data_IF_053003014535
#
_entry.id   IF_053003014535
#
_cell.length_a   1.000
_cell.length_b   1.000
_cell.length_c   1.000
_cell.angle_alpha   90.00
_cell.angle_beta   90.00
_cell.angle_gamma   90.00
#
_symmetry.space_group_name_H-M   'P 1'
#
loop_
_entity.id
_entity.type
_entity.pdbx_description
1 polymer ?
#
# COMPACT_ATOMS: atom_id res chain seq x y z
N UNK A 1 -24.89 8.28 -22.94
CA UNK A 1 -24.83 9.37 -21.22
C UNK A 1 -23.44 7.68 -21.21
N UNK A 2 -22.21 7.91 -21.02
CA UNK A 2 -21.56 7.62 -20.21
C UNK A 2 -21.14 7.52 -18.84
N UNK A 3 -21.64 6.50 -18.49
CA UNK A 3 -21.35 6.48 -16.78
C UNK A 3 -20.13 6.17 -16.30
N UNK A 4 -19.24 6.93 -16.05
CA UNK A 4 -18.01 6.67 -15.19
C UNK A 4 -17.99 6.33 -13.78
N UNK A 5 -18.07 5.12 -14.09
CA UNK A 5 -17.90 4.14 -12.59
C UNK A 5 -16.47 4.59 -12.01
N UNK A 6 -16.44 5.84 -11.35
CA UNK A 6 -14.98 5.80 -10.17
C UNK A 6 -15.06 4.45 -9.31
N UNK A 7 -13.59 4.01 -9.40
CA UNK A 7 -13.64 2.71 -8.65
C UNK A 7 -12.87 3.05 -7.20
N UNK A 8 -13.03 3.57 -5.70
CA UNK A 8 -13.10 3.76 -4.88
C UNK A 8 -12.43 2.22 -4.24
N UNK A 9 -11.23 1.90 -3.93
CA UNK A 9 -11.06 0.69 -3.94
C UNK A 9 -11.17 -0.19 -2.39
N UNK A 10 -10.18 1.30 -1.57
CA UNK A 10 -10.02 0.79 -0.25
C UNK A 10 -10.50 2.33 0.20
N UNK A 11 -10.98 2.14 1.68
CA UNK A 11 -10.87 2.89 2.94
C UNK A 11 -10.44 2.45 3.58
N UNK A 12 -9.66 3.70 4.46
CA UNK A 12 -8.50 3.50 5.37
C UNK A 12 -8.75 4.09 6.79
N UNK A 13 -9.09 3.48 7.84
CA UNK A 13 -9.71 3.94 8.74
C UNK A 13 -8.51 4.29 9.99
N UNK A 14 -8.26 5.15 10.96
CA UNK A 14 -7.14 5.20 11.45
C UNK A 14 -7.65 5.31 13.20
N UNK A 15 -7.84 4.49 13.70
CA UNK A 15 -8.00 4.22 15.34
C UNK A 15 -6.93 5.86 15.96
N UNK A 16 -7.17 6.03 16.77
CA UNK A 16 -6.55 7.05 18.04
C UNK A 16 -4.78 6.38 18.50
N UNK A 17 -3.86 7.24 18.72
CA UNK A 17 -2.48 6.47 18.83
C UNK A 17 -1.75 6.03 17.44
N UNK A 18 -1.68 7.16 16.61
CA UNK A 18 -0.84 7.33 15.39
C UNK A 18 0.47 7.71 15.96
N UNK A 19 1.66 6.15 15.96
CA UNK A 19 3.13 6.59 15.39
C UNK A 19 3.32 7.20 14.41
N UNK A 20 4.59 7.72 14.55
CA UNK A 20 5.44 9.22 13.51
C UNK A 20 5.00 8.33 11.99
N UNK A 21 4.98 7.27 11.99
CA UNK A 21 5.13 6.22 10.61
C UNK A 21 3.87 6.58 9.71
N UNK A 22 2.76 6.62 10.36
CA UNK A 22 1.67 6.96 9.57
C UNK A 22 1.12 7.99 9.29
N UNK A 23 1.37 9.20 9.80
CA UNK A 23 1.18 10.49 9.14
C UNK A 23 1.46 10.69 7.37
N UNK A 24 3.18 9.87 7.36
CA UNK A 24 3.54 9.48 5.90
C UNK A 24 2.63 8.55 5.43
N UNK A 25 2.01 7.35 6.16
CA UNK A 25 1.08 6.77 4.79
C UNK A 25 0.19 7.65 4.85
N UNK A 26 -0.74 8.52 5.35
CA UNK A 26 -2.18 9.42 5.16
C UNK A 26 -1.44 10.22 3.56
N UNK A 27 -0.01 11.14 4.21
CA UNK A 27 -0.06 11.58 2.53
C UNK A 27 0.54 11.50 1.39
N UNK A 28 0.67 9.99 2.06
CA UNK A 28 1.60 9.14 0.39
C UNK A 28 0.17 8.23 -0.76
N UNK A 29 -0.79 8.09 0.60
CA UNK A 29 -1.91 7.37 -0.21
C UNK A 29 -2.30 8.32 -0.86
N UNK A 30 -3.06 9.54 -0.51
CA UNK A 30 -3.33 10.91 -0.90
C UNK A 30 -2.89 11.58 -1.99
N UNK A 31 -1.30 10.98 -2.08
CA UNK A 31 -1.01 11.85 -3.07
C UNK A 31 -1.03 10.55 -4.63
N UNK A 32 -1.36 9.20 -4.11
CA UNK A 32 -1.15 8.07 -5.12
C UNK A 32 -2.11 7.82 -5.92
N UNK A 33 -3.79 8.39 -5.46
CA UNK A 33 -4.97 7.96 -6.19
C UNK A 33 -6.55 9.21 -5.91
N UNK A 34 -6.58 9.40 -7.22
CA UNK A 34 -7.82 10.07 -7.36
C UNK A 34 -9.29 9.31 -6.66
N UNK A 35 -9.47 9.25 -5.15
CA UNK A 35 -10.57 8.07 -4.88
C UNK A 35 -10.17 7.51 -3.72
N UNK A 36 -9.31 8.05 -2.77
CA UNK A 36 -9.10 7.24 -1.38
C UNK A 36 -9.60 8.46 -0.41
N UNK A 37 -10.32 8.16 0.66
CA UNK A 37 -10.86 8.61 1.78
C UNK A 37 -10.57 7.95 3.10
N UNK A 38 -9.58 8.81 3.66
CA UNK A 38 -8.72 8.52 4.79
C UNK A 38 -9.09 9.29 6.15
N UNK A 39 -9.52 9.10 7.09
CA UNK A 39 -10.40 9.34 8.05
C UNK A 39 -9.74 9.68 9.79
N UNK A 40 -9.15 9.98 10.15
CA UNK A 40 -8.62 10.16 11.73
C UNK A 40 -10.01 9.99 12.50
N UNK A 41 -9.54 9.55 13.14
CA UNK A 41 -10.61 9.25 14.82
C UNK A 41 -9.76 9.71 16.14
N UNK A 42 -10.71 10.46 16.76
CA UNK A 42 -10.16 11.30 18.34
C UNK A 42 -11.82 10.41 18.95
N UNK A 43 -11.24 9.67 20.05
CA UNK A 43 -11.55 8.93 21.12
C UNK A 43 -13.43 8.82 20.76
N UNK A 44 -13.74 7.42 20.87
CA UNK A 44 -15.39 7.36 20.73
C UNK A 44 -16.05 7.75 19.49
N UNK A 45 -15.96 8.74 18.62
CA UNK A 45 -16.26 9.55 17.88
C UNK A 45 -15.80 8.90 16.17
N UNK A 46 -16.76 7.67 16.00
CA UNK A 46 -16.77 7.81 14.38
C UNK A 46 -17.64 8.62 13.57
N UNK A 47 -18.02 9.81 13.58
CA UNK A 47 -19.36 10.79 13.13
C UNK A 47 -17.64 11.03 12.34
N UNK A 48 -16.98 11.36 12.23
CA UNK A 48 -16.22 12.36 11.50
C UNK A 48 -15.34 11.44 10.56
N UNK A 49 -15.29 9.76 10.18
CA UNK A 49 -14.82 9.17 9.11
C UNK A 49 -16.33 8.94 8.52
N UNK A 50 -17.49 8.48 9.28
CA UNK A 50 -18.76 8.59 8.26
C UNK A 50 -19.26 9.81 7.79
N UNK A 51 -18.95 10.94 8.60
CA UNK A 51 -19.43 12.27 7.70
C UNK A 51 -18.28 12.35 6.22
N UNK A 52 -16.93 12.38 6.31
CA UNK A 52 -16.45 12.32 4.93
C UNK A 52 -16.82 11.16 4.08
N UNK A 53 -16.98 9.72 4.43
CA UNK A 53 -17.64 8.93 3.60
C UNK A 53 -18.77 8.94 3.05
N UNK A 54 -20.10 10.00 3.76
CA UNK A 54 -21.10 10.77 3.26
C UNK A 54 -20.99 11.60 2.27
N UNK A 55 -19.88 12.41 2.99
CA UNK A 55 -19.82 13.93 1.94
C UNK A 55 -18.84 13.50 0.45
N UNK A 56 -17.77 12.07 0.67
CA UNK A 56 -18.06 11.94 -0.53
C UNK A 56 -18.76 11.00 -1.65
N UNK A 57 -19.56 10.01 -0.67
CA UNK A 57 -21.09 9.21 -1.20
C UNK A 57 -21.66 10.33 -2.14
N UNK A 58 -22.11 11.59 -1.39
CA UNK A 58 -22.83 13.05 -1.83
C UNK A 58 -22.45 13.76 -2.77
N UNK A 59 -20.72 13.82 -3.02
CA UNK A 59 -20.07 14.35 -4.26
C UNK A 59 -20.06 13.52 -5.24
N UNK A 60 -19.66 11.75 -5.16
CA UNK A 60 -19.88 11.17 -6.44
C UNK A 60 -21.37 11.12 -6.93
N UNK A 61 -22.56 10.84 -5.98
CA UNK A 61 -23.82 11.40 -6.93
C UNK A 61 -24.09 12.77 -7.39
N UNK A 62 -23.62 13.90 -6.79
CA UNK A 62 -23.88 14.58 -7.53
C UNK A 62 -22.90 15.38 -8.95
N UNK A 63 -21.84 14.39 -8.98
CA UNK A 63 -21.02 14.38 -10.22
C UNK A 63 -21.17 13.06 -11.07
N UNK A 64 -22.49 12.39 -10.83
CA UNK A 64 -23.00 11.22 -11.60
C UNK A 64 -21.96 10.49 -11.65
N UNK A 65 -21.02 9.95 -10.80
CA UNK A 65 -20.40 8.71 -10.10
C UNK A 65 -21.01 7.83 -8.98
N UNK A 66 -21.00 6.44 -9.81
CA UNK A 66 -21.42 5.86 -8.71
C UNK A 66 -20.32 5.04 -8.43
N UNK A 67 -20.51 4.80 -6.69
CA UNK A 67 -19.43 4.46 -6.00
C UNK A 67 -19.95 2.44 -6.04
N UNK A 68 -19.06 1.61 -5.86
CA UNK A 68 -19.25 0.36 -6.42
C UNK A 68 -19.00 -0.50 -5.14
N UNK A 69 -20.02 -0.03 -4.04
CA UNK A 69 -19.58 -1.13 -2.55
C UNK A 69 -19.07 -2.14 -3.03
N UNK A 70 -19.16 -3.13 -3.81
CA UNK A 70 -19.06 -4.88 -3.85
C UNK A 70 -17.62 -4.86 -4.14
N UNK A 71 -16.94 -3.65 -4.52
CA UNK A 71 -15.59 -3.39 -4.83
C UNK A 71 -14.83 -2.76 -3.60
N UNK A 72 -15.82 -1.38 -2.90
CA UNK A 72 -14.77 -1.00 -2.03
C UNK A 72 -14.91 -1.90 -0.49
N UNK A 73 -13.28 -2.24 0.27
CA UNK A 73 -13.19 -2.43 1.14
C UNK A 73 -12.63 -1.90 1.79
N UNK A 74 -13.36 -2.05 3.14
CA UNK A 74 -12.95 -1.09 4.73
C UNK A 74 -11.79 -1.74 5.27
N UNK A 75 -10.39 -1.26 5.39
CA UNK A 75 -9.62 -1.62 6.60
C UNK A 75 -9.36 -0.53 7.58
N UNK A 76 -10.07 -1.40 8.78
CA UNK A 76 -9.88 -0.72 10.16
C UNK A 76 -8.03 -0.79 10.72
N UNK A 77 -7.63 0.06 11.37
CA UNK A 77 -5.94 0.15 11.69
C UNK A 77 -6.28 0.48 13.51
N UNK A 78 -6.96 -1.11 14.35
CA UNK A 78 -7.37 -0.39 15.56
C UNK A 78 -5.77 -0.85 16.68
N UNK A 79 -4.62 -0.05 17.03
CA UNK A 79 -4.03 -0.29 17.63
C UNK A 79 -4.13 -0.01 19.26
N UNK A 80 -5.46 -0.32 19.58
CA UNK A 80 -5.62 -0.14 21.26
C UNK A 80 -5.82 -1.47 21.84
N UNK A 81 -5.29 -1.69 23.01
CA UNK A 81 -5.47 -2.75 23.93
C UNK A 81 -6.73 -3.00 24.54
N UNK A 82 -7.14 -4.04 23.72
CA UNK A 82 -8.25 -4.78 23.89
C UNK A 82 -9.43 -4.52 22.34
N UNK A 83 -10.09 -5.67 22.05
CA UNK A 83 -10.93 -5.75 20.90
C UNK A 83 -12.04 -4.66 21.00
N UNK A 84 -12.26 -4.01 20.06
CA UNK A 84 -13.24 -2.66 20.14
C UNK A 84 -14.03 -3.52 18.83
N UNK A 85 -15.64 -4.04 18.80
CA UNK A 85 -16.17 -4.51 17.79
C UNK A 85 -16.58 -2.80 17.27
N UNK A 86 -15.99 -2.77 15.92
CA UNK A 86 -16.37 -1.96 15.26
C UNK A 86 -17.91 -1.68 14.55
N UNK A 87 -18.79 -0.99 14.65
CA UNK A 87 -20.24 -1.15 13.95
C UNK A 87 -19.71 -0.90 12.38
N UNK A 88 -20.16 -1.64 11.17
CA UNK A 88 -19.99 -1.58 9.65
C UNK A 88 -20.51 -0.36 9.59
N UNK A 89 -19.65 -0.25 8.39
CA UNK A 89 -19.61 1.04 7.46
C UNK A 89 -20.76 0.33 6.45
N UNK A 90 -22.10 1.64 6.06
CA UNK A 90 -22.85 1.62 5.08
C UNK A 90 -22.46 2.92 4.77
N UNK A 91 -22.68 2.35 2.90
CA UNK A 91 -22.63 3.65 1.74
C UNK A 91 -23.59 3.07 1.04
N UNK A 92 -24.70 3.79 0.60
CA UNK A 92 -26.02 4.19 0.12
C UNK A 92 -27.05 2.60 0.63
N UNK A 93 -27.04 2.74 1.60
CA UNK A 93 -27.71 1.39 2.56
C UNK A 93 -27.14 -0.09 2.42
N UNK A 94 -25.94 0.22 1.78
CA UNK A 94 -25.50 -1.18 1.25
C UNK A 94 -24.32 -1.55 2.42
N UNK A 95 -24.03 -2.39 3.41
CA UNK A 95 -22.52 -2.51 3.91
C UNK A 95 -21.23 -2.94 3.25
N UNK A 96 -20.10 -1.98 3.24
CA UNK A 96 -18.94 -2.06 2.69
C UNK A 96 -18.17 -3.36 3.34
N UNK A 97 -17.69 -4.38 2.27
CA UNK A 97 -16.79 -5.27 3.77
C UNK A 97 -15.68 -4.88 3.73
N UNK A 98 -15.86 -5.60 5.23
CA UNK A 98 -14.31 -5.56 5.92
C UNK A 98 -13.30 -6.15 5.65
N UNK A 99 -12.28 -6.24 5.88
CA UNK A 99 -11.17 -7.37 5.65
C UNK A 99 -9.84 -6.87 6.35
N UNK A 100 -9.76 -7.61 6.91
CA UNK A 100 -7.87 -7.83 7.44
C UNK A 100 -6.71 -7.20 6.31
N UNK A 101 -6.62 -7.64 4.94
CA UNK A 101 -5.69 -6.92 4.29
C UNK A 101 -6.13 -6.77 2.93
N UNK A 102 -5.81 -6.04 1.88
CA UNK A 102 -6.31 -5.85 1.09
C UNK A 102 -4.96 -5.29 -0.29
N UNK A 103 -4.90 -5.62 -1.69
CA UNK A 103 -4.07 -4.95 -2.22
C UNK A 103 -4.30 -4.01 -2.79
N UNK A 104 -4.00 -2.60 -2.68
CA UNK A 104 -4.12 -1.77 -3.31
C UNK A 104 -2.79 -0.95 -4.03
N UNK A 105 -3.40 -0.97 -5.06
CA UNK A 105 -2.06 -0.04 -5.93
C UNK A 105 -1.21 -0.71 -6.28
N UNK A 106 -1.40 -2.52 -6.34
CA UNK A 106 0.17 -3.19 -6.11
C UNK A 106 0.56 -3.85 -4.69
N UNK A 107 0.43 -3.15 -4.10
CA UNK A 107 0.69 -3.04 -2.73
C UNK A 107 -0.16 -3.55 -1.59
N UNK A 108 0.40 -4.65 -0.66
CA UNK A 108 -0.49 -5.32 0.56
C UNK A 108 -0.48 -4.37 1.61
N UNK A 109 -1.88 -3.98 2.08
CA UNK A 109 -1.86 -3.57 3.24
C UNK A 109 -2.55 -4.62 4.44
N UNK A 110 -2.48 -4.09 5.60
CA UNK A 110 -2.89 -5.12 6.53
C UNK A 110 -3.49 -4.58 7.60
N UNK A 111 -4.32 -4.43 8.30
CA UNK A 111 -4.74 -4.10 9.21
C UNK A 111 -4.04 -3.78 10.96
N UNK A 112 -3.13 -4.96 10.46
CA UNK A 112 -1.92 -4.59 11.92
C UNK A 112 -0.81 -3.88 11.16
N UNK A 113 -1.10 -3.35 10.15
CA UNK A 113 -0.02 -2.84 9.03
C UNK A 113 1.46 -3.68 8.85
N UNK A 114 1.44 -4.75 9.23
CA UNK A 114 2.18 -5.63 8.41
C UNK A 114 2.65 -5.89 7.36
N UNK A 115 3.82 -5.32 6.97
CA UNK A 115 4.62 -5.25 5.29
C UNK A 115 4.63 -6.68 5.21
N UNK A 116 4.08 -7.75 5.58
CA UNK A 116 4.90 -8.74 5.47
C UNK A 116 4.01 -10.00 4.66
N UNK A 117 3.00 -9.33 3.85
CA UNK A 117 2.45 -10.32 2.79
C UNK A 117 3.24 -8.97 1.61
N UNK A 118 3.53 -7.99 1.82
CA UNK A 118 3.61 -6.81 0.71
C UNK A 118 5.12 -7.33 0.42
N UNK A 119 5.81 -7.07 1.40
CA UNK A 119 7.92 -7.68 0.82
C UNK A 119 7.74 -8.90 0.64
N UNK A 120 6.91 -10.37 1.10
CA UNK A 120 6.91 -11.16 0.60
C UNK A 120 7.04 -10.99 -1.03
N UNK A 121 5.30 -10.47 -1.88
CA UNK A 121 5.58 -10.37 -2.50
C UNK A 121 6.20 -9.66 -3.84
N UNK A 122 6.79 -8.46 -3.33
CA UNK A 122 8.43 -8.06 -3.85
C UNK A 122 9.33 -8.40 -3.87
N UNK A 123 9.56 -9.29 -2.26
CA UNK A 123 10.75 -10.74 -3.03
C UNK A 123 10.55 -11.32 -3.85
N UNK A 124 9.24 -12.31 -4.17
CA UNK A 124 8.81 -13.01 -5.08
C UNK A 124 9.31 -12.42 -6.65
N UNK A 125 8.69 -11.26 -6.77
CA UNK A 125 8.80 -10.85 -8.00
C UNK A 125 10.16 -10.25 -8.29
N UNK A 126 10.70 -9.63 -7.85
CA UNK A 126 12.09 -9.59 -8.07
C UNK A 126 13.03 -10.86 -7.71
N UNK A 127 13.36 -11.80 -7.50
CA UNK A 127 14.20 -13.25 -7.43
C UNK A 127 13.21 -13.71 -9.15
N UNK A 128 12.31 -13.83 -9.48
CA UNK A 128 11.31 -13.87 -10.87
C UNK A 128 12.35 -13.13 -11.95
N UNK A 129 12.95 -11.91 -11.74
CA UNK A 129 13.75 -10.76 -12.45
C UNK A 129 15.04 -11.08 -12.34
N UNK A 130 15.30 -11.66 -11.64
CA UNK A 130 16.94 -11.96 -10.90
C UNK A 130 17.08 -13.26 -12.19
N UNK A 131 16.13 -13.93 -12.29
CA UNK A 131 16.66 -15.48 -13.04
C UNK A 131 16.69 -14.87 -14.51
N UNK A 132 15.99 -13.53 -14.59
CA UNK A 132 16.39 -13.00 -16.39
C UNK A 132 17.30 -12.58 -16.45
N UNK A 133 17.80 -11.63 -15.47
CA UNK A 133 19.64 -10.97 -15.29
C UNK A 133 20.09 -11.96 -15.41
N UNK A 134 20.09 -13.21 -14.83
CA UNK A 134 21.27 -14.39 -14.86
C UNK A 134 20.96 -15.10 -16.30
N UNK A 135 20.14 -14.93 -16.68
CA UNK A 135 20.04 -15.45 -18.27
C UNK A 135 21.04 -14.26 -19.49
N UNK A 136 20.59 -13.12 -18.52
CA UNK A 136 21.52 -11.81 -20.00
C UNK A 136 22.64 -11.84 -19.59
N UNK A 137 23.52 -11.94 -18.31
CA UNK A 137 24.60 -12.37 -17.81
C UNK A 137 25.04 -13.99 -18.35
N UNK A 138 24.54 -14.72 -18.58
CA UNK A 138 25.21 -16.00 -19.89
C UNK A 138 25.36 -16.14 -21.22
N UNK A 139 24.28 -14.89 -21.73
CA UNK A 139 24.39 -14.44 -22.84
C UNK A 139 25.23 -13.28 -23.15
N UNK A 140 26.27 -13.11 -21.88
CA UNK A 140 27.46 -11.77 -22.30
C UNK A 140 27.01 -11.00 -22.71
N UNK A 141 26.00 -10.62 -22.10
CA UNK A 141 25.56 -8.92 -22.50
C UNK A 141 26.55 -7.87 -21.58
N UNK A 142 26.46 -6.71 -22.78
CA UNK A 142 27.36 -5.79 -21.81
C UNK A 142 26.80 -5.33 -20.57
N UNK A 143 27.95 -4.85 -19.96
CA UNK A 143 27.60 -3.90 -18.53
C UNK A 143 26.67 -3.07 -18.80
N UNK A 144 26.33 -2.07 -19.38
CA UNK A 144 24.91 -1.32 -19.39
C UNK A 144 24.20 -1.63 -19.31
N UNK A 145 23.64 -2.91 -20.26
CA UNK A 145 22.45 -3.25 -20.66
C UNK A 145 22.08 -4.03 -19.56
N UNK A 146 22.80 -4.76 -18.45
CA UNK A 146 22.77 -5.50 -17.47
C UNK A 146 22.06 -4.58 -16.21
N UNK A 147 23.22 -3.02 -16.41
CA UNK A 147 22.91 -2.29 -15.11
C UNK A 147 21.13 -1.44 -15.33
N UNK A 148 20.57 -1.24 -16.74
CA UNK A 148 19.74 -1.15 -17.01
C UNK A 148 18.30 -2.14 -16.90
N UNK A 149 18.48 -3.35 -17.21
CA UNK A 149 17.40 -4.22 -16.67
C UNK A 149 17.69 -4.17 -15.29
N UNK A 150 18.80 -4.14 -14.32
CA UNK A 150 18.47 -4.25 -12.64
C UNK A 150 17.55 -3.08 -12.86
N UNK A 151 17.89 -1.99 -12.87
CA UNK A 151 17.42 -0.68 -12.39
C UNK A 151 16.02 -0.89 -12.55
N UNK A 152 15.67 -0.98 -14.29
CA UNK A 152 14.58 -0.72 -14.71
C UNK A 152 13.28 -1.89 -13.94
N UNK A 153 14.47 -2.91 -13.83
CA UNK A 153 12.96 -4.01 -13.11
C UNK A 153 13.05 -4.33 -12.03
N UNK A 154 14.51 -4.77 -11.54
CA UNK A 154 14.51 -5.09 -10.09
C UNK A 154 14.65 -3.96 -8.78
N UNK A 155 15.45 -3.03 -9.45
CA UNK A 155 14.99 -1.61 -8.24
C UNK A 155 13.91 -1.20 -8.32
N UNK A 156 13.21 -0.84 -9.45
CA UNK A 156 12.07 -0.63 -9.80
C UNK A 156 11.13 -1.27 -8.83
N UNK A 157 11.14 -2.03 -9.13
CA UNK A 157 10.19 -3.37 -8.25
C UNK A 157 10.15 -2.83 -6.71
N UNK A 158 11.56 -3.13 -6.50
CA UNK A 158 11.82 -3.29 -5.05
C UNK A 158 12.15 -1.84 -4.31
N UNK A 159 11.88 -0.72 -4.96
CA UNK A 159 11.83 0.47 -4.79
C UNK A 159 10.03 1.27 -4.52
N UNK A 160 9.29 0.42 -4.93
CA UNK A 160 7.67 0.75 -5.16
C UNK A 160 7.06 0.72 -4.38
N UNK A 161 6.59 2.11 -3.86
CA UNK A 161 6.10 2.12 -2.57
C UNK A 161 6.75 2.06 -1.26
N UNK A 162 8.25 2.35 -1.71
CA UNK A 162 9.35 2.05 -0.65
C UNK A 162 8.99 2.99 1.00
N UNK A 163 8.53 4.06 0.64
CA UNK A 163 7.99 5.50 1.38
C UNK A 163 7.31 5.17 2.52
N UNK A 164 5.87 3.99 1.90
CA UNK A 164 4.84 3.48 2.75
C UNK A 164 5.16 2.61 3.54
N UNK A 165 6.34 1.04 3.19
CA UNK A 165 6.86 0.04 3.51
C UNK A 165 7.66 -0.02 4.25
N UNK A 166 8.50 0.93 3.73
CA UNK A 166 10.32 0.56 4.18
C UNK A 166 10.92 0.99 5.34
N UNK A 167 10.17 1.91 6.08
CA UNK A 167 10.41 2.15 7.44
C UNK A 167 9.84 1.25 8.15
N UNK A 168 8.52 0.56 8.19
CA UNK A 168 7.80 -0.17 8.81
C UNK A 168 8.08 -1.49 8.85
N UNK A 169 9.47 -2.05 7.72
CA UNK A 169 10.02 -3.48 8.14
C UNK A 169 10.82 -3.93 8.68
N UNK A 170 10.77 -5.26 9.07
CA UNK A 170 11.26 -5.86 9.90
C UNK A 170 13.03 -5.86 9.42
N UNK A 171 14.04 -5.66 10.32
CA UNK A 171 15.32 -6.35 9.58
C UNK A 171 15.58 -7.56 9.07
N UNK A 172 14.87 -8.61 9.67
CA UNK A 172 14.96 -9.83 8.64
C UNK A 172 14.35 -9.70 7.23
N UNK A 173 13.37 -8.87 6.68
CA UNK A 173 13.08 -8.29 6.06
C UNK A 173 14.01 -7.81 4.58
N UNK A 174 14.20 -6.87 5.65
CA UNK A 174 15.51 -5.68 5.28
C UNK A 174 16.19 -6.68 4.76
N UNK A 175 16.75 -7.26 5.39
CA UNK A 175 18.09 -8.37 5.33
C UNK A 175 18.00 -9.27 3.90
N UNK A 176 16.72 -9.90 3.86
CA UNK A 176 15.95 -10.99 2.34
C UNK A 176 16.14 -10.05 1.21
N UNK A 177 15.48 -8.65 1.33
CA UNK A 177 15.65 -7.61 0.25
C UNK A 177 16.64 -7.70 -0.26
N UNK A 178 17.53 -7.08 0.61
CA UNK A 178 19.17 -7.07 0.28
C UNK A 178 20.18 -7.70 0.22
N UNK A 179 19.72 -9.35 0.00
CA UNK A 179 19.98 -10.45 -0.85
C UNK A 179 19.90 -10.82 -1.77
N UNK A 180 18.74 -10.07 -2.37
CA UNK A 180 18.31 -9.99 -3.66
C UNK A 180 18.76 -9.07 -4.53
N UNK A 181 19.43 -7.66 -4.24
CA UNK A 181 20.51 -6.62 -4.67
C UNK A 181 21.78 -7.27 -4.74
N UNK A 182 22.19 -7.54 -3.74
CA UNK A 182 23.59 -8.59 -3.49
C UNK A 182 23.81 -9.45 -4.85
N UNK A 183 22.93 -10.31 -4.85
CA UNK A 183 22.63 -11.71 -5.88
C UNK A 183 22.96 -10.75 -7.31
N UNK A 184 22.48 -9.39 -7.76
CA UNK A 184 22.14 -9.20 -9.25
C UNK A 184 23.50 -8.74 -9.45
N UNK A 185 24.34 -8.32 -8.05
CA UNK A 185 26.15 -7.92 -8.60
C UNK A 185 26.28 -6.55 -8.86
N UNK A 186 25.44 -5.50 -8.27
CA UNK A 186 25.17 -4.53 -8.91
C UNK A 186 26.12 -3.65 -7.27
N UNK A 187 26.03 -4.10 -6.28
CA UNK A 187 26.90 -3.51 -4.90
C UNK A 187 26.20 -2.73 -4.43
N UNK A 188 24.80 -1.81 -5.29
CA UNK A 188 24.20 -0.21 -4.65
C UNK A 188 23.40 -0.82 -3.79
N UNK A 189 23.81 -0.25 -2.60
CA UNK A 189 22.50 -0.28 -1.55
C UNK A 189 21.16 0.42 -2.08
N UNK A 190 20.19 -0.42 -1.84
CA UNK A 190 18.62 -0.51 -1.95
C UNK A 190 18.56 1.41 -1.55
N UNK A 191 18.16 2.20 -2.53
CA UNK A 191 17.60 3.66 -1.99
C UNK A 191 17.38 3.28 -0.78
N UNK A 192 18.30 4.25 0.03
CA UNK A 192 17.88 4.61 1.79
C UNK A 192 16.61 4.22 2.04
N UNK A 193 16.76 2.77 2.70
CA UNK A 193 15.65 2.71 3.76
C UNK A 193 15.46 3.51 5.00
N UNK A 194 16.89 4.29 5.14
CA UNK A 194 16.97 5.40 6.18
C UNK A 194 15.96 6.46 6.29
N UNK A 195 14.74 5.97 6.78
CA UNK A 195 13.83 7.17 6.79
C UNK A 195 15.07 7.82 8.20
N UNK A 196 15.20 9.02 8.28
CA UNK A 196 15.59 10.29 9.02
C UNK A 196 14.50 10.06 10.15
N UNK A 197 15.40 9.63 11.23
CA UNK A 197 14.40 9.70 12.60
C UNK A 197 13.65 10.54 12.90
#
# INVERSE_FOLDING_TARGET
MYNFKFTLNVLVTFAPNIPSYESRLHTSLQHQSHGEVCGRYDSDDETHYRKEVNLLTTWCRDNNLLLNVSKTKEIVLDFRRGHTEHPPLTVNGAAVERVSSTKFLGVHISEDLSWTTNTASLAKKAQRRLYFLRKIKRAKAPPPIMCTFYRGTIESTLSSCITVWGGSCTEYRRKALQRIVNTAGTGAPLPSLQLHP
#
